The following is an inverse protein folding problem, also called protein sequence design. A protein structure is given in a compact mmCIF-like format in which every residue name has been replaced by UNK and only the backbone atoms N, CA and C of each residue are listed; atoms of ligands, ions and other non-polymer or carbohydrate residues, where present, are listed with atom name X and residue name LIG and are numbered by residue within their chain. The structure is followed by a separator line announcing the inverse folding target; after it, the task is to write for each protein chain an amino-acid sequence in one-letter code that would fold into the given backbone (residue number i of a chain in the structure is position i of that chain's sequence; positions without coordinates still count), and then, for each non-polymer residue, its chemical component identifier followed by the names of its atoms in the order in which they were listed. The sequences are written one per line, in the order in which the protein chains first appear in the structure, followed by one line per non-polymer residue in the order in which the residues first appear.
data_IF_100404128216
#
_entry.id   IF_100404128216
#
_cell.length_a   1.000
_cell.length_b   1.000
_cell.length_c   1.000
_cell.angle_alpha   90.00
_cell.angle_beta   90.00
_cell.angle_gamma   90.00
#
_symmetry.space_group_name_H-M   'P 1'
#
loop_
_entity.id
_entity.type
_entity.pdbx_description
1 polymer ?
#
# COMPACT_ATOMS: atom_id res chain seq x y z
N UNK A 1 -19.10 19.17 49.44
CA UNK A 1 -19.73 18.99 48.60
C UNK A 1 -18.67 18.05 46.86
N UNK A 2 -18.02 17.30 47.30
CA UNK A 2 -17.45 16.72 46.30
C UNK A 2 -17.94 16.17 44.88
N UNK A 3 -17.78 17.84 43.99
CA UNK A 3 -17.75 17.52 42.73
C UNK A 3 -17.15 16.45 41.82
N UNK A 4 -17.40 15.42 42.04
CA UNK A 4 -17.05 14.52 40.91
C UNK A 4 -16.86 14.90 39.62
N UNK A 5 -15.59 15.51 39.56
CA UNK A 5 -15.58 15.99 37.87
C UNK A 5 -15.28 14.44 37.12
N UNK A 6 -16.16 14.45 36.61
CA UNK A 6 -15.89 12.98 35.28
C UNK A 6 -14.64 13.73 34.80
N UNK A 7 -13.80 13.66 34.80
CA UNK A 7 -12.85 13.35 33.39
C UNK A 7 -13.19 12.33 32.51
N UNK A 8 -13.36 12.64 31.70
CA UNK A 8 -13.76 11.63 30.54
C UNK A 8 -12.74 12.11 29.64
N UNK A 9 -11.25 11.48 30.14
CA UNK A 9 -10.46 11.58 29.09
C UNK A 9 -10.99 11.33 27.91
N UNK A 10 -11.18 11.75 27.14
CA UNK A 10 -10.73 11.77 25.42
C UNK A 10 -9.74 11.37 24.69
N UNK A 11 -9.25 9.63 25.17
CA UNK A 11 -7.78 9.39 24.14
C UNK A 11 -8.96 9.83 22.67
N UNK A 12 -8.60 10.76 22.31
CA UNK A 12 -8.64 10.86 21.01
C UNK A 12 -7.46 10.37 20.72
N UNK A 13 -7.09 8.85 20.07
CA UNK A 13 -6.22 8.31 19.42
C UNK A 13 -6.31 8.55 18.30
N UNK A 14 -5.05 9.38 18.08
CA UNK A 14 -5.09 9.81 16.44
C UNK A 14 -4.67 8.75 16.05
N UNK A 15 -5.67 7.81 15.83
CA UNK A 15 -5.16 6.70 14.66
C UNK A 15 -4.68 7.42 13.82
N UNK A 16 -3.43 7.11 13.23
CA UNK A 16 -2.99 7.20 11.94
C UNK A 16 -3.54 5.47 11.42
N UNK A 17 -4.44 5.99 10.66
CA UNK A 17 -5.04 5.28 9.81
C UNK A 17 -4.04 4.98 8.41
N UNK A 18 -3.84 3.70 8.66
CA UNK A 18 -2.95 3.26 7.54
C UNK A 18 -3.86 3.59 6.05
N UNK A 19 -3.43 4.33 5.51
CA UNK A 19 -4.63 4.52 4.20
C UNK A 19 -3.55 3.33 3.47
N UNK A 20 -4.57 2.99 2.30
CA UNK A 20 -4.28 2.35 1.38
C UNK A 20 -4.95 2.82 0.41
N UNK A 21 -3.86 2.15 -1.39
CA UNK A 21 -4.42 2.12 -2.60
C UNK A 21 -4.94 1.37 -3.78
N UNK A 22 -5.97 0.75 -3.87
CA UNK A 22 -5.68 -0.17 -4.91
C UNK A 22 -5.50 0.54 -6.22
N UNK A 23 -4.88 -0.20 -7.44
CA UNK A 23 -4.39 0.56 -8.24
C UNK A 23 -4.76 -0.79 -9.36
N UNK A 24 -5.30 -0.15 -9.73
CA UNK A 24 -5.59 -1.05 -11.87
C UNK A 24 -6.09 -0.51 -12.57
N UNK A 25 -4.75 -1.27 -13.64
CA UNK A 25 -4.76 -0.99 -14.55
C UNK A 25 -4.57 -1.41 -16.24
N UNK A 26 -5.84 -0.56 -16.77
CA UNK A 26 -5.72 -1.46 -17.93
C UNK A 26 -5.20 -0.65 -19.27
N UNK A 27 -5.03 -2.10 -20.38
CA UNK A 27 -4.93 -1.41 -21.42
C UNK A 27 -5.30 -3.04 -22.32
N UNK A 28 -4.94 -3.15 -23.57
CA UNK A 28 -4.77 -4.08 -24.51
C UNK A 28 -3.81 -5.13 -23.93
N UNK A 29 -4.29 -6.34 -23.70
CA UNK A 29 -3.54 -7.38 -23.03
C UNK A 29 -3.02 -7.18 -21.99
N UNK A 30 -3.08 -6.18 -20.77
CA UNK A 30 -3.33 -5.85 -19.96
C UNK A 30 -4.25 -6.00 -19.24
N UNK A 31 -4.27 -6.72 -17.71
CA UNK A 31 -4.85 -5.82 -16.58
C UNK A 31 -3.95 -6.65 -15.61
N UNK A 32 -3.52 -5.33 -15.11
CA UNK A 32 -2.85 -5.48 -13.15
C UNK A 32 -3.49 -4.94 -12.39
N UNK A 33 -3.56 -5.59 -11.10
CA UNK A 33 -3.88 -4.84 -9.64
C UNK A 33 -3.39 -5.00 -8.86
N UNK A 34 -3.06 -3.81 -7.96
CA UNK A 34 -1.51 -3.58 -7.35
C UNK A 34 -2.24 -2.81 -6.14
N UNK A 35 -1.74 -3.10 -4.66
CA UNK A 35 -2.38 -2.32 -4.04
C UNK A 35 -0.75 -2.24 -3.10
N UNK A 36 -1.04 -0.60 -2.71
CA UNK A 36 -0.09 0.39 -2.36
C UNK A 36 -0.68 0.08 -0.39
N UNK A 37 0.12 -0.38 0.50
CA UNK A 37 -0.13 -0.20 1.48
C UNK A 37 1.00 1.21 2.07
N UNK A 38 0.46 1.96 2.76
CA UNK A 38 1.07 3.33 3.44
C UNK A 38 1.53 2.58 4.85
N UNK A 39 2.93 2.75 4.94
CA UNK A 39 3.79 2.49 5.91
C UNK A 39 4.66 3.91 6.88
N UNK A 40 4.87 4.53 6.03
CA UNK A 40 5.56 5.89 6.76
C UNK A 40 5.32 7.33 5.78
N UNK A 41 4.42 7.08 5.03
CA UNK A 41 4.41 7.90 4.11
C UNK A 41 3.86 9.17 4.33
N UNK A 42 3.73 10.66 4.62
CA UNK A 42 2.80 10.93 5.16
C UNK A 42 1.39 10.77 4.34
N UNK A 43 0.41 10.91 5.42
CA UNK A 43 -0.80 10.76 4.75
C UNK A 43 -2.01 11.69 3.67
N UNK A 44 -1.44 12.63 3.79
CA UNK A 44 -1.74 14.05 2.80
C UNK A 44 -0.37 13.69 1.49
N UNK A 45 0.18 13.26 1.39
CA UNK A 45 1.24 12.79 0.24
C UNK A 45 0.96 11.66 -0.52
N UNK A 46 0.65 10.78 0.64
CA UNK A 46 0.19 9.50 -0.14
C UNK A 46 -1.02 9.39 -0.48
N UNK A 47 -1.86 10.06 0.08
CA UNK A 47 -3.19 10.72 -0.55
C UNK A 47 -3.69 11.34 -1.99
N UNK A 48 -2.44 12.27 -2.14
CA UNK A 48 -2.51 13.47 -2.88
C UNK A 48 -1.82 12.63 -4.05
N UNK A 49 -0.53 12.06 -4.08
CA UNK A 49 0.72 11.74 -5.11
C UNK A 49 0.88 10.12 -5.74
N UNK A 50 0.94 9.29 -4.61
CA UNK A 50 1.61 8.33 -4.62
C UNK A 50 0.45 6.89 -5.31
N UNK A 51 -0.28 7.16 -5.40
CA UNK A 51 -1.76 6.30 -5.65
C UNK A 51 -2.24 6.78 -7.72
N UNK A 52 -1.72 8.11 -7.70
CA UNK A 52 -2.05 7.82 -9.16
C UNK A 52 -1.19 8.24 -10.35
N UNK A 53 -0.39 6.99 -11.27
CA UNK A 53 0.39 6.84 -11.88
C UNK A 53 -0.08 7.18 -13.32
N UNK A 54 0.79 8.17 -13.82
CA UNK A 54 -0.02 8.74 -15.31
C UNK A 54 0.40 8.27 -16.29
N UNK A 55 0.06 6.46 -16.81
CA UNK A 55 0.67 6.21 -17.88
C UNK A 55 -0.48 6.23 -18.92
N UNK A 56 0.28 6.81 -19.79
CA UNK A 56 -0.46 7.35 -21.50
C UNK A 56 -0.55 5.81 -21.88
N UNK A 57 -1.99 6.27 -22.59
CA UNK A 57 -2.39 4.74 -23.15
C UNK A 57 -3.51 3.59 -22.42
N UNK A 58 -2.97 3.79 -21.05
CA UNK A 58 -3.86 2.99 -20.33
C UNK A 58 -4.61 3.30 -19.40
N UNK A 59 -5.88 2.85 -18.87
CA UNK A 59 -6.92 2.98 -18.13
C UNK A 59 -6.34 2.16 -17.00
N UNK A 60 -6.51 3.80 -16.41
CA UNK A 60 -5.98 3.30 -14.34
C UNK A 60 -7.31 4.22 -13.35
N UNK A 61 -7.71 3.09 -12.60
CA UNK A 61 -8.57 3.14 -11.60
C UNK A 61 -8.26 3.33 -9.91
N UNK A 62 -8.50 4.13 -9.38
CA UNK A 62 -7.69 4.06 -8.40
C UNK A 62 -8.83 3.96 -6.83
N UNK A 63 -8.69 3.41 -6.07
CA UNK A 63 -9.90 3.06 -4.85
C UNK A 63 -8.72 2.99 -3.61
N UNK A 64 -9.26 4.10 -3.17
CA UNK A 64 -8.41 4.15 -1.72
C UNK A 64 -9.24 3.34 -0.43
N UNK A 65 -8.70 2.40 0.36
CA UNK A 65 -9.11 1.52 1.59
C UNK A 65 -8.42 1.67 1.98
N UNK A 66 -8.99 0.78 3.36
CA UNK A 66 -7.89 1.50 5.19
C UNK A 66 -6.50 -0.09 4.80
N UNK A 67 -7.11 -1.52 4.56
CA UNK A 67 -6.20 -2.13 3.60
C UNK A 67 -5.84 -2.36 2.60
N UNK A 68 -5.09 -3.16 1.97
CA UNK A 68 -5.24 -4.09 1.29
C UNK A 68 -5.83 -5.22 1.11
N UNK A 69 -6.86 -5.85 -0.02
CA UNK A 69 -7.33 -6.76 -0.02
C UNK A 69 -6.80 -7.81 0.12
N UNK A 70 -7.60 -9.02 0.79
CA UNK A 70 -6.44 -10.61 0.84
C UNK A 70 -6.96 -10.74 -0.66
N UNK A 71 -5.98 -11.94 -0.57
CA UNK A 71 -5.43 -12.80 -2.44
C UNK A 71 -4.64 -11.98 -2.71
N UNK A 72 -3.23 -11.57 -2.74
CA UNK A 72 -2.28 -10.99 -2.48
C UNK A 72 -1.54 -12.38 -3.32
N UNK A 73 -0.70 -12.33 -4.59
CA UNK A 73 0.47 -13.86 -4.28
C UNK A 73 1.48 -13.29 -4.02
N UNK A 74 1.67 -12.38 -3.54
CA UNK A 74 3.25 -11.57 -2.97
C UNK A 74 2.95 -10.52 -2.48
N UNK A 75 3.63 -9.79 -1.91
CA UNK A 75 4.25 -8.64 -0.79
C UNK A 75 5.42 -8.09 -1.16
N UNK A 76 5.95 -6.92 -1.29
CA UNK A 76 7.32 -6.76 -1.34
C UNK A 76 6.59 -5.70 -0.05
N UNK A 77 7.45 -6.22 1.30
CA UNK A 77 7.25 -5.81 2.71
C UNK A 77 8.24 -4.22 2.76
N UNK A 78 7.86 -3.23 3.04
CA UNK A 78 8.77 -2.30 3.43
C UNK A 78 9.78 -1.91 2.41
N UNK A 79 9.23 -1.25 1.27
CA UNK A 79 9.66 -1.34 0.48
C UNK A 79 10.31 0.29 0.50
N UNK A 80 11.47 0.70 -0.35
CA UNK A 80 11.78 2.07 -0.67
C UNK A 80 11.11 2.54 -1.65
N UNK A 81 10.56 4.02 -1.41
CA UNK A 81 10.23 4.78 -2.15
C UNK A 81 11.65 5.60 -2.64
N UNK A 82 11.75 6.01 -4.31
CA UNK A 82 12.78 6.16 -4.70
C UNK A 82 13.23 7.84 -4.18
N UNK A 83 14.17 8.05 -3.97
CA UNK A 83 14.74 9.51 -3.56
C UNK A 83 14.37 9.93 -2.27
N UNK A 84 13.35 8.79 -1.73
CA UNK A 84 12.38 9.74 -0.61
C UNK A 84 12.81 9.03 0.60
N UNK A 85 12.58 9.42 1.65
CA UNK A 85 12.96 8.47 3.37
C UNK A 85 11.71 8.00 3.56
N UNK A 86 10.59 7.34 2.14
CA UNK A 86 9.78 6.88 2.93
C UNK A 86 9.36 5.39 2.52
N UNK A 87 8.86 4.25 3.30
CA UNK A 87 8.61 3.09 2.69
C UNK A 87 6.93 2.58 2.62
N UNK A 88 6.44 1.76 2.01
CA UNK A 88 5.25 1.13 1.67
C UNK A 88 5.39 -0.26 1.56
N UNK A 89 4.05 -0.83 1.67
CA UNK A 89 4.23 -1.99 1.24
C UNK A 89 3.53 -2.76 -0.15
N UNK A 90 3.61 -3.23 -1.15
CA UNK A 90 3.53 -3.75 -2.44
C UNK A 90 2.55 -4.99 -2.24
N UNK A 91 1.31 -4.65 -2.30
CA UNK A 91 0.39 -5.94 -2.78
C UNK A 91 0.36 -6.20 -4.23
N UNK A 92 0.60 -7.58 -4.63
CA UNK A 92 0.39 -8.29 -5.97
C UNK A 92 -0.39 -9.04 -6.44
N UNK A 93 -1.51 -8.55 -7.20
CA UNK A 93 -2.86 -9.73 -7.28
C UNK A 93 -2.59 -10.50 -8.97
N UNK A 94 -3.31 -11.36 -9.06
CA UNK A 94 -3.33 -11.56 -10.44
C UNK A 94 -2.38 -12.77 -10.27
N UNK A 95 -1.37 -12.82 -11.64
CA UNK A 95 -0.63 -14.12 -11.58
C UNK A 95 0.27 -14.48 -11.04
N UNK A 96 0.40 -15.40 -10.48
CA UNK A 96 1.43 -15.81 -9.57
C UNK A 96 2.82 -15.85 -9.90
N UNK A 97 3.11 -16.45 -11.46
CA UNK A 97 4.12 -16.52 -11.57
C UNK A 97 4.91 -15.45 -11.72
N UNK A 98 4.00 -14.16 -12.13
CA UNK A 98 4.74 -12.96 -12.09
C UNK A 98 5.56 -12.70 -11.46
N UNK A 99 5.65 -13.50 -9.67
CA UNK A 99 6.31 -13.43 -8.45
C UNK A 99 8.23 -13.39 -9.62
N UNK A 100 8.38 -13.78 -9.83
CA UNK A 100 9.99 -14.27 -10.89
C UNK A 100 10.70 -13.43 -11.33
N UNK A 101 9.61 -11.90 -11.75
CA UNK A 101 10.23 -10.75 -11.90
C UNK A 101 9.87 -9.97 -10.88
N UNK A 102 8.96 -9.80 -10.19
CA UNK A 102 8.45 -8.91 -9.21
C UNK A 102 9.70 -8.92 -7.91
N UNK A 103 9.79 -10.13 -7.45
CA UNK A 103 11.07 -10.81 -6.28
C UNK A 103 11.80 -9.97 -6.36
N UNK A 104 12.90 -10.35 -7.01
CA UNK A 104 13.86 -9.60 -7.73
C UNK A 104 13.87 -7.76 -7.76
N UNK A 105 12.88 -7.43 -8.18
CA UNK A 105 12.80 -6.02 -8.30
C UNK A 105 12.52 -5.82 -6.95
N UNK A 106 11.78 -6.58 -6.23
CA UNK A 106 11.62 -6.23 -4.52
C UNK A 106 12.80 -5.98 -4.05
N UNK A 107 13.32 -6.54 -3.92
CA UNK A 107 14.81 -6.84 -3.31
C UNK A 107 16.03 -6.73 -3.57
N UNK A 108 16.11 -6.14 -4.86
CA UNK A 108 16.94 -5.34 -5.68
C UNK A 108 16.96 -3.92 -5.97
N UNK A 109 15.97 -3.60 -6.26
CA UNK A 109 15.64 -2.06 -6.70
C UNK A 109 14.54 -1.16 -5.50
N UNK A 110 13.57 -1.96 -4.88
CA UNK A 110 12.82 -1.12 -3.61
C UNK A 110 13.30 -1.82 -2.30
N UNK A 111 14.70 -2.22 -2.20
CA UNK A 111 14.90 -2.68 -0.92
C UNK A 111 14.22 -3.33 0.03
N UNK A 112 13.13 -3.98 -0.23
CA UNK A 112 11.88 -4.27 0.39
C UNK A 112 12.50 -5.91 0.85
N UNK A 113 11.33 -6.40 1.59
CA UNK A 113 11.40 -7.70 1.70
C UNK A 113 10.08 -8.28 1.05
N UNK A 114 10.24 -9.98 0.10
CA UNK A 114 9.28 -10.50 -0.25
C UNK A 114 8.83 -11.51 0.62
N UNK A 115 7.58 -11.26 0.70
CA UNK A 115 6.26 -12.14 1.22
C UNK A 115 5.74 -12.95 0.59
N UNK A 116 5.21 -14.21 1.14
CA UNK A 116 4.00 -14.97 0.22
C UNK A 116 3.30 -15.01 1.24
N UNK A 117 2.03 -14.34 1.19
CA UNK A 117 0.96 -14.32 1.91
C UNK A 117 0.31 -15.97 2.83
N UNK A 118 0.24 -16.35 3.65
CA UNK A 118 -0.46 -17.40 4.18
C UNK A 118 0.78 -18.45 4.44
N UNK A 119 1.98 -18.34 3.85
CA UNK A 119 3.05 -19.09 4.32
C UNK A 119 3.83 -18.62 5.38
N UNK A 120 3.62 -19.57 6.32
CA UNK A 120 4.45 -19.79 7.56
C UNK A 120 5.85 -19.98 7.65
#
# INVERSE_FOLDING_TARGET
MPLAAALVSLCASAQVLAEACVVHTQAEHLDVQVCQQNVSIPQQLFHDGFCEPNLPGQKVSVQYVEQCPQGAFGVCSDAHVDNMPYRQDIHYYGVASDAAYLRPFCEQKSLGKWLIPGLR
#
